data_IF_527778501760
#
_entry.id   IF_527778501760
#
_cell.length_a   1.000
_cell.length_b   1.000
_cell.length_c   1.000
_cell.angle_alpha   90.00
_cell.angle_beta   90.00
_cell.angle_gamma   90.00
#
_symmetry.space_group_name_H-M   'P 1'
#
loop_
_entity.id
_entity.type
_entity.pdbx_description
1 polymer ?
#
# COMPACT_ATOMS: atom_id res chain seq x y z
N UNK A 1 -6.90 16.36 28.41
CA UNK A 1 -6.00 15.84 27.67
C UNK A 1 -5.59 14.00 27.64
N UNK A 2 -5.98 13.53 26.33
CA UNK A 2 -5.39 11.95 26.13
C UNK A 2 -4.29 12.27 25.41
N UNK A 3 -3.27 12.23 25.32
CA UNK A 3 -2.33 12.00 24.42
C UNK A 3 -2.25 10.73 23.87
N UNK A 4 -2.64 10.88 22.89
CA UNK A 4 -3.23 9.40 21.56
C UNK A 4 -2.19 9.33 20.57
N UNK A 5 -0.73 9.52 21.43
CA UNK A 5 0.37 9.74 20.54
C UNK A 5 1.53 8.26 21.13
N UNK A 6 1.57 7.41 20.46
CA UNK A 6 2.15 6.07 20.80
C UNK A 6 4.05 6.12 19.96
N UNK A 7 5.13 5.99 20.14
CA UNK A 7 5.99 6.24 19.57
C UNK A 7 6.57 4.80 20.12
N UNK A 8 7.09 4.40 19.10
CA UNK A 8 8.01 2.59 18.95
C UNK A 8 9.19 3.31 18.29
N UNK A 9 10.14 2.51 19.11
CA UNK A 9 11.57 2.40 18.55
C UNK A 9 12.09 1.05 18.12
N UNK A 10 12.70 0.73 17.15
CA UNK A 10 13.14 -0.34 16.70
C UNK A 10 14.34 -0.53 17.41
N UNK A 11 14.58 -1.70 17.63
CA UNK A 11 16.25 -1.97 18.33
C UNK A 11 17.25 -2.25 17.03
N UNK A 12 16.75 -2.56 15.80
CA UNK A 12 17.25 -2.55 14.51
C UNK A 12 16.74 -2.27 13.29
N UNK A 13 16.98 -1.50 12.73
CA UNK A 13 16.70 -0.67 10.96
C UNK A 13 15.76 -2.30 10.05
N UNK A 14 14.72 -2.24 10.28
CA UNK A 14 13.73 -3.05 10.11
C UNK A 14 13.14 -3.40 8.29
N UNK A 15 14.12 -2.33 7.72
CA UNK A 15 13.46 -1.41 6.56
C UNK A 15 11.85 -1.65 6.63
N UNK A 16 11.61 -1.57 5.26
CA UNK A 16 10.11 -1.39 5.03
C UNK A 16 9.05 -2.03 5.33
N UNK A 17 9.08 -3.51 4.63
CA UNK A 17 8.00 -4.25 4.55
C UNK A 17 7.83 -4.80 6.26
N UNK A 18 9.43 -5.35 7.11
CA UNK A 18 8.99 -5.32 8.21
C UNK A 18 8.46 -4.25 8.87
N UNK A 19 8.56 -2.77 9.27
CA UNK A 19 8.34 -1.69 9.43
C UNK A 19 6.53 -2.00 9.45
N UNK A 20 6.05 -1.76 7.92
CA UNK A 20 4.77 -2.39 7.87
C UNK A 20 4.00 -3.08 8.66
N UNK A 21 4.72 -4.60 9.39
CA UNK A 21 3.74 -5.40 9.55
C UNK A 21 3.90 -4.99 10.91
N UNK A 22 4.75 -4.07 11.29
CA UNK A 22 5.13 -3.88 12.95
C UNK A 22 3.77 -2.71 13.23
N UNK A 23 3.78 -1.97 12.45
CA UNK A 23 2.83 -0.35 12.56
C UNK A 23 1.13 -1.43 12.60
N UNK A 24 1.03 -2.20 12.18
CA UNK A 24 -0.06 -3.40 11.88
C UNK A 24 -0.09 -4.03 13.40
N UNK A 25 0.60 -5.02 13.99
CA UNK A 25 0.67 -5.48 14.74
C UNK A 25 0.68 -4.64 16.07
N UNK A 26 1.28 -3.62 16.06
CA UNK A 26 0.72 -2.74 17.16
C UNK A 26 -0.53 -2.28 17.52
N UNK A 27 -1.48 -1.69 16.20
CA UNK A 27 -2.65 -1.62 16.18
C UNK A 27 -3.53 -1.63 17.19
N UNK A 28 -4.28 -0.80 17.86
CA UNK A 28 -5.48 -1.37 18.67
C UNK A 28 -6.23 -0.96 18.06
N UNK A 29 -6.65 -0.06 16.82
CA UNK A 29 -7.79 -0.26 17.01
C UNK A 29 -8.35 -1.06 15.64
N UNK A 30 -9.47 -0.97 15.20
CA UNK A 30 -10.27 -2.04 14.20
C UNK A 30 -9.47 -1.90 12.86
N UNK A 31 -9.36 -0.52 12.19
CA UNK A 31 -8.50 -0.08 11.52
C UNK A 31 -7.19 0.31 11.34
N UNK A 32 -6.10 0.01 10.58
CA UNK A 32 -4.40 0.50 10.74
C UNK A 32 -4.48 1.09 9.57
N UNK A 33 -4.42 2.66 9.58
CA UNK A 33 -4.16 3.49 8.26
C UNK A 33 -2.42 3.59 8.32
N UNK A 34 -2.30 3.36 7.50
CA UNK A 34 -0.48 3.36 7.21
C UNK A 34 -0.30 5.18 6.43
N UNK A 35 0.88 5.51 7.08
CA UNK A 35 0.97 7.17 6.04
C UNK A 35 2.55 6.91 6.36
N UNK A 36 3.28 7.58 5.16
CA UNK A 36 4.63 7.75 4.35
C UNK A 36 4.92 9.13 5.71
N UNK A 37 6.04 8.72 6.24
CA UNK A 37 6.71 9.91 6.98
C UNK A 37 6.55 11.73 6.57
N UNK A 38 6.83 11.41 5.19
CA UNK A 38 6.81 12.79 4.47
C UNK A 38 5.47 13.54 4.04
N UNK A 39 4.44 12.63 4.13
CA UNK A 39 3.25 12.33 3.28
C UNK A 39 1.59 12.93 4.10
N UNK A 40 1.04 13.43 4.10
CA UNK A 40 -0.21 14.46 5.00
C UNK A 40 -1.94 14.16 3.97
N UNK A 41 -2.64 14.28 5.18
CA UNK A 41 -3.83 13.59 4.94
C UNK A 41 -4.21 15.20 4.53
N UNK A 42 -5.53 14.97 3.51
CA UNK A 42 -5.71 15.72 3.07
C UNK A 42 -7.45 16.44 3.81
N UNK A 43 -7.67 17.63 3.96
CA UNK A 43 -8.72 18.17 4.64
C UNK A 43 -10.15 17.66 5.02
N UNK A 44 -10.50 17.07 5.78
CA UNK A 44 -12.29 16.37 6.35
C UNK A 44 -11.65 14.55 5.81
N UNK A 45 -10.55 14.26 5.34
CA UNK A 45 -10.22 12.98 4.70
C UNK A 45 -10.35 11.88 6.08
N UNK A 46 -9.85 12.20 6.86
CA UNK A 46 -9.96 11.10 8.22
C UNK A 46 -11.53 11.34 8.85
N UNK A 47 -12.36 12.34 9.02
CA UNK A 47 -13.86 12.34 8.86
C UNK A 47 -14.28 11.78 8.24
N UNK A 48 -14.31 11.42 6.63
CA UNK A 48 -14.96 10.87 5.73
C UNK A 48 -14.85 9.63 6.00
N UNK A 49 -13.27 9.02 6.12
CA UNK A 49 -12.87 7.58 6.57
C UNK A 49 -13.71 6.56 7.32
N UNK A 50 -13.89 7.84 8.94
CA UNK A 50 -14.15 6.80 9.68
C UNK A 50 -15.75 6.85 9.66
N UNK A 51 -16.26 8.05 9.20
CA UNK A 51 -17.65 7.84 8.52
C UNK A 51 -18.24 6.78 7.46
N UNK A 52 -17.21 6.56 6.74
CA UNK A 52 -17.64 5.13 5.65
C UNK A 52 -17.53 3.60 6.31
N UNK A 53 -15.85 3.98 7.30
CA UNK A 53 -15.93 2.32 7.83
C UNK A 53 -17.03 2.10 8.73
N UNK A 54 -17.08 3.03 9.44
CA UNK A 54 -18.85 2.61 10.62
C UNK A 54 -19.57 2.51 9.92
N UNK A 55 -19.68 3.05 8.91
CA UNK A 55 -20.84 2.60 8.12
C UNK A 55 -21.11 1.08 7.31
N UNK A 56 -19.88 0.50 6.89
CA UNK A 56 -19.84 -0.93 6.13
C UNK A 56 -18.75 -1.37 7.17
N UNK A 57 -19.04 -1.95 8.14
CA UNK A 57 -18.03 -2.64 9.10
C UNK A 57 -17.61 -4.27 8.32
N UNK A 58 -17.99 -4.26 7.05
CA UNK A 58 -17.61 -5.72 6.02
C UNK A 58 -16.47 -4.86 5.53
N UNK A 59 -15.94 -3.48 5.16
CA UNK A 59 -14.51 -3.23 4.86
C UNK A 59 -13.48 -3.80 5.27
N UNK A 60 -12.56 -4.41 4.76
CA UNK A 60 -10.90 -4.98 4.79
C UNK A 60 -9.87 -3.94 4.23
N UNK A 61 -10.22 -3.91 3.41
CA UNK A 61 -9.33 -2.42 3.28
C UNK A 61 -10.18 -1.61 2.40
N UNK A 62 -9.49 -0.59 2.62
CA UNK A 62 -9.58 0.80 1.45
C UNK A 62 -8.39 1.38 1.18
N UNK A 63 -8.61 2.08 -0.14
CA UNK A 63 -7.73 2.68 -1.02
C UNK A 63 -8.30 4.43 -1.68
N UNK A 64 -7.94 4.90 -2.20
CA UNK A 64 -8.03 6.60 -2.14
C UNK A 64 -7.22 6.85 -3.45
N UNK A 65 -8.13 8.22 -3.60
CA UNK A 65 -7.65 8.80 -4.34
C UNK A 65 -6.55 9.87 -3.98
N UNK A 66 -5.24 10.31 -4.64
CA UNK A 66 -4.26 11.09 -3.93
C UNK A 66 -3.73 11.98 -4.97
N UNK A 67 -2.82 13.46 -4.28
CA UNK A 67 -2.25 14.77 -4.76
C UNK A 67 -0.81 14.33 -4.76
N UNK A 68 0.01 14.76 -5.34
CA UNK A 68 1.19 14.56 -5.37
C UNK A 68 1.37 16.12 -5.39
N UNK A 69 2.30 16.78 -4.11
CA UNK A 69 2.93 18.40 -4.13
C UNK A 69 4.86 17.93 -3.68
N UNK A 70 4.97 19.12 -3.83
CA UNK A 70 6.49 19.54 -3.81
C UNK A 70 6.66 20.14 -2.68
N UNK A 71 6.64 21.71 -2.57
CA UNK A 71 6.69 22.36 -1.11
C UNK A 71 5.64 22.79 -0.62
N UNK A 72 4.58 23.14 -1.03
CA UNK A 72 3.23 23.64 -0.22
C UNK A 72 1.53 22.76 -0.72
N UNK A 73 1.38 22.12 0.51
CA UNK A 73 0.69 21.42 0.00
C UNK A 73 -0.49 21.67 -0.33
N UNK A 74 -0.88 22.64 -0.61
CA UNK A 74 -2.13 23.86 -1.17
C UNK A 74 -1.90 23.16 -2.56
N UNK A 75 -0.99 23.47 -2.90
CA UNK A 75 -0.29 23.37 -4.57
C UNK A 75 -0.06 22.29 -5.10
N UNK A 76 -0.91 21.53 -5.46
CA UNK A 76 -0.98 20.03 -6.22
C UNK A 76 -0.30 19.91 -7.51
N UNK A 77 0.83 19.36 -7.74
CA UNK A 77 1.32 19.26 -9.15
C UNK A 77 0.75 17.77 -9.81
N UNK A 78 0.36 17.06 -9.28
CA UNK A 78 -1.02 16.17 -9.82
C UNK A 78 -1.97 15.52 -9.05
N UNK A 79 -2.62 14.94 -9.58
CA UNK A 79 -3.93 14.28 -9.17
C UNK A 79 -3.90 12.87 -9.20
N UNK A 80 -3.91 11.75 -8.71
CA UNK A 80 -4.03 10.44 -9.38
C UNK A 80 -5.37 9.61 -8.94
N UNK A 81 -6.29 9.96 -9.58
CA UNK A 81 -7.74 9.10 -9.56
C UNK A 81 -8.21 7.71 -10.49
N UNK A 82 -8.71 7.09 -9.97
CA UNK A 82 -8.65 5.70 -10.40
C UNK A 82 -10.42 5.29 -10.81
N UNK A 83 -10.95 5.60 -10.17
CA UNK A 83 -12.70 5.84 -10.33
C UNK A 83 -13.14 7.43 -10.44
N UNK A 84 -14.16 7.71 -11.00
CA UNK A 84 -14.63 8.99 -10.60
C UNK A 84 -15.66 8.88 -9.23
N UNK A 85 -15.81 7.86 -8.76
CA UNK A 85 -17.11 7.65 -7.36
C UNK A 85 -16.85 7.17 -6.75
N UNK A 86 -17.13 7.03 -5.32
CA UNK A 86 -16.82 6.29 -4.70
C UNK A 86 -17.22 4.51 -4.84
N UNK A 87 -16.53 3.99 -4.46
CA UNK A 87 -16.84 2.56 -5.27
C UNK A 87 -16.71 1.14 -3.77
N UNK A 88 -17.52 0.82 -3.46
CA UNK A 88 -17.61 -0.59 -2.63
C UNK A 88 -17.15 -1.66 -3.64
N UNK A 89 -16.23 -2.28 -3.24
CA UNK A 89 -15.92 -3.74 -4.38
C UNK A 89 -16.24 -5.09 -3.39
N UNK A 90 -16.95 -6.07 -3.70
CA UNK A 90 -17.27 -7.43 -3.54
C UNK A 90 -15.92 -8.08 -3.74
N UNK A 91 -15.46 -8.99 -2.68
CA UNK A 91 -14.56 -9.71 -2.96
C UNK A 91 -14.35 -10.69 -3.86
N UNK A 92 -13.20 -10.98 -4.48
CA UNK A 92 -12.71 -11.71 -5.87
C UNK A 92 -11.75 -10.96 -6.91
N UNK A 93 -11.64 -12.05 -8.05
CA UNK A 93 -10.53 -11.65 -9.12
C UNK A 93 -10.56 -9.93 -8.99
N UNK A 94 -11.44 -9.78 -9.44
CA UNK A 94 -11.93 -7.89 -10.16
C UNK A 94 -11.30 -7.26 -8.70
N UNK A 95 -11.78 -7.31 -7.14
CA UNK A 95 -11.18 -6.55 -6.55
C UNK A 95 -9.60 -6.71 -6.45
N UNK A 96 -9.26 -7.85 -6.13
CA UNK A 96 -8.13 -8.15 -6.26
C UNK A 96 -6.62 -7.57 -7.14
N UNK A 97 -7.52 -7.31 -8.79
CA UNK A 97 -6.67 -7.22 -9.68
C UNK A 97 -7.04 -5.30 -9.88
N UNK A 98 -7.87 -4.86 -9.22
CA UNK A 98 -7.92 -3.89 -8.91
C UNK A 98 -6.98 -3.23 -7.69
N UNK A 99 -7.36 -3.48 -6.27
CA UNK A 99 -6.43 -3.50 -5.19
C UNK A 99 -5.21 -2.96 -5.53
N UNK A 100 -4.45 -4.27 -6.40
CA UNK A 100 -3.01 -4.80 -6.33
C UNK A 100 -1.66 -3.53 -6.38
N UNK A 101 -2.66 -2.77 -8.05
CA UNK A 101 -1.40 -1.78 -7.87
C UNK A 101 -2.04 -0.72 -6.99
N UNK A 102 -2.95 -0.17 -7.04
CA UNK A 102 -3.45 0.70 -6.43
C UNK A 102 -3.11 1.06 -4.97
N UNK A 103 -2.30 0.14 -4.74
CA UNK A 103 -1.71 0.71 -2.99
C UNK A 103 0.01 0.65 -3.34
N UNK A 104 0.20 1.34 -4.45
CA UNK A 104 1.50 1.22 -4.81
C UNK A 104 2.35 2.57 -4.19
N UNK A 105 1.78 3.79 -3.90
CA UNK A 105 1.26 4.91 -2.64
C UNK A 105 1.21 4.08 -1.12
N UNK A 106 1.64 3.91 -0.37
CA UNK A 106 1.37 3.37 0.97
C UNK A 106 0.59 4.16 2.05
N UNK A 107 0.53 5.51 1.91
CA UNK A 107 -0.44 6.60 2.81
C UNK A 107 -1.48 6.40 2.45
N UNK A 108 -2.81 6.22 3.36
CA UNK A 108 -3.92 6.10 3.18
C UNK A 108 -4.24 4.41 2.68
N UNK A 109 -3.33 3.72 2.77
CA UNK A 109 -3.79 2.21 2.81
C UNK A 109 -4.42 1.88 3.95
N UNK A 110 -5.64 1.51 3.93
CA UNK A 110 -6.13 1.26 5.58
C UNK A 110 -6.47 -0.50 5.28
N UNK A 111 -6.06 -0.80 6.62
CA UNK A 111 -6.67 -2.62 6.29
C UNK A 111 -7.46 -2.68 7.66
N UNK A 112 -8.42 -3.62 7.89
CA UNK A 112 -8.80 -4.20 9.36
C UNK A 112 -7.54 -5.31 9.82
N UNK A 113 -7.36 -4.18 11.09
CA UNK A 113 -6.24 -4.28 11.58
C UNK A 113 -6.03 -6.09 12.25
N UNK A 114 -7.01 -6.82 12.80
CA UNK A 114 -7.44 -8.41 13.33
C UNK A 114 -6.73 -8.38 12.03
N UNK A 115 -7.28 -8.64 10.81
CA UNK A 115 -7.36 -9.52 9.43
C UNK A 115 -5.93 -9.66 9.32
N UNK A 116 -5.33 -8.34 8.68
CA UNK A 116 -4.02 -8.06 8.41
C UNK A 116 -3.23 -8.36 9.24
N UNK A 117 -3.42 -8.83 10.94
CA UNK A 117 -2.06 -9.46 11.50
C UNK A 117 -2.44 -11.14 11.44
N UNK A 118 -3.68 -11.44 11.07
CA UNK A 118 -3.66 -13.13 10.63
C UNK A 118 -2.79 -13.50 9.20
N UNK A 119 -2.92 -12.61 8.47
CA UNK A 119 -2.09 -12.70 7.41
C UNK A 119 -0.28 -12.60 7.12
N UNK A 120 0.09 -12.10 8.25
CA UNK A 120 1.70 -11.81 8.60
C UNK A 120 2.08 -13.00 8.41
N UNK A 121 3.45 -12.48 7.09
CA UNK A 121 4.36 -13.47 6.57
C UNK A 121 5.59 -12.35 6.42
N UNK A 122 6.63 -13.47 6.39
CA UNK A 122 7.97 -13.08 5.95
C UNK A 122 8.26 -13.25 4.50
N UNK A 123 7.58 -14.21 4.11
CA UNK A 123 7.88 -14.80 2.66
C UNK A 123 8.41 -13.58 1.54
N UNK A 124 8.19 -11.96 1.60
CA UNK A 124 7.99 -11.14 1.13
C UNK A 124 8.99 -10.24 1.75
N UNK A 125 9.90 -10.36 2.89
CA UNK A 125 10.45 -9.27 3.38
C UNK A 125 11.55 -8.87 2.31
N UNK A 126 12.00 -7.56 1.99
CA UNK A 126 12.69 -7.45 1.41
C UNK A 126 12.93 -6.92 0.07
N UNK A 127 11.18 -6.69 -0.54
CA UNK A 127 10.70 -7.00 -1.91
C UNK A 127 9.61 -5.56 -2.23
N UNK A 128 9.46 -4.54 -1.05
CA UNK A 128 9.22 -3.57 -1.02
C UNK A 128 7.45 -3.37 -1.46
N UNK A 129 7.24 -4.65 -1.07
CA UNK A 129 5.07 -4.81 -1.74
C UNK A 129 4.66 -5.52 -1.03
N UNK A 130 5.26 -5.35 0.43
CA UNK A 130 3.98 -6.50 1.74
C UNK A 130 2.96 -6.05 1.40
N UNK A 131 2.41 -4.23 1.57
CA UNK A 131 1.08 -3.89 1.07
C UNK A 131 0.05 -4.99 0.02
N UNK A 132 0.95 -5.18 -1.30
CA UNK A 132 -0.01 -5.69 -2.48
C UNK A 132 -0.53 -7.11 -1.99
N UNK A 133 0.49 -7.46 -1.20
CA UNK A 133 0.37 -9.23 -0.62
C UNK A 133 -0.75 -8.99 0.12
N UNK A 134 -0.62 -8.06 1.24
CA UNK A 134 -2.12 -7.90 1.95
C UNK A 134 -3.54 -7.56 0.92
N UNK A 135 -3.15 -6.97 0.42
CA UNK A 135 -4.14 -6.15 -0.92
C UNK A 135 -4.85 -7.61 -1.52
N UNK A 136 -3.86 -8.33 -2.27
CA UNK A 136 -4.66 -9.57 -2.73
C UNK A 136 -5.54 -10.35 -1.67
N UNK A 137 -4.63 -11.06 -0.88
CA UNK A 137 -5.51 -11.89 0.32
C UNK A 137 -6.31 -11.13 0.99
N UNK A 138 -6.42 -10.35 1.14
CA UNK A 138 -7.72 -9.66 2.48
C UNK A 138 -9.25 -9.19 0.93
N UNK A 139 -8.81 -8.59 -0.01
CA UNK A 139 -9.63 -9.09 -1.45
C UNK A 139 -9.95 -9.80 -1.77
N UNK A 140 -9.78 -11.06 -1.49
CA UNK A 140 -10.13 -12.60 -1.69
C UNK A 140 -11.05 -12.84 -1.25
N UNK A 141 -11.28 -12.23 0.47
CA UNK A 141 -12.12 -12.86 1.58
C UNK A 141 -13.34 -11.40 2.17
N UNK A 142 -12.84 -10.33 1.66
CA UNK A 142 -13.75 -8.85 2.29
C UNK A 142 -13.85 -7.73 1.48
N UNK A 143 -14.82 -7.10 1.31
CA UNK A 143 -14.83 -6.00 0.84
C UNK A 143 -14.25 -5.13 0.94
N UNK A 144 -13.85 -4.36 -0.38
CA UNK A 144 -12.85 -3.72 -1.07
C UNK A 144 -13.74 -1.96 -0.55
N UNK A 145 -13.03 -0.63 -0.44
CA UNK A 145 -13.87 0.55 -0.85
C UNK A 145 -12.71 1.20 -1.40
N UNK A 146 -12.54 2.18 -2.34
CA UNK A 146 -12.43 3.18 -2.93
C UNK A 146 -12.74 4.72 -2.53
N UNK A 147 -12.13 5.58 -2.10
CA UNK A 147 -12.59 6.74 -1.82
C UNK A 147 -12.21 7.60 -3.07
N UNK A 148 -13.17 8.11 -3.76
CA UNK A 148 -12.78 8.96 -5.62
C UNK A 148 -11.92 10.36 -4.75
N UNK A 149 -12.34 11.06 -4.02
CA UNK A 149 -11.82 11.91 -3.29
C UNK A 149 -10.03 11.81 -3.22
N UNK A 150 -9.51 12.79 -3.52
CA UNK A 150 -8.04 13.00 -2.25
C UNK A 150 -7.89 13.10 -1.07
N UNK A 151 -7.63 11.69 -0.73
CA UNK A 151 -7.78 11.84 0.48
C UNK A 151 -6.27 11.92 1.40
N UNK A 152 -5.31 11.38 0.66
CA UNK A 152 -3.81 11.96 1.20
C UNK A 152 -2.93 12.54 -0.05
N UNK A 153 -1.89 14.02 0.55
CA UNK A 153 -0.89 14.40 -0.52
C UNK A 153 0.04 13.25 0.01
N UNK A 154 1.23 13.39 -0.92
CA UNK A 154 2.21 12.86 -0.98
C UNK A 154 2.97 13.48 -1.55
N UNK A 155 4.63 13.66 -1.18
CA UNK A 155 5.37 14.92 -1.17
C UNK A 155 6.21 14.17 -2.31
N UNK A 156 6.98 14.59 -3.87
CA UNK A 156 7.27 14.44 -4.43
C UNK A 156 8.88 15.20 -4.32
N UNK A 157 8.99 15.53 -3.56
CA UNK A 157 10.36 15.64 -3.18
C UNK A 157 11.90 14.92 -2.53
N UNK A 158 11.15 13.96 -1.78
CA UNK A 158 11.93 13.10 -0.91
C UNK A 158 12.78 11.55 -1.32
N UNK A 159 13.69 11.40 -1.21
CA UNK A 159 14.66 10.32 -2.43
C UNK A 159 14.03 8.90 -1.24
N UNK A 160 14.04 7.74 -2.02
CA UNK A 160 13.47 6.47 -1.00
C UNK A 160 14.35 6.79 -0.09
N UNK A 161 13.49 5.74 1.02
CA UNK A 161 14.47 5.61 2.45
C UNK A 161 14.95 4.14 2.48
N UNK A 162 14.70 3.27 1.67
CA UNK A 162 14.88 1.88 1.55
C UNK A 162 16.11 1.79 0.79
N UNK A 163 16.78 0.38 1.64
CA UNK A 163 18.16 0.15 1.14
C UNK A 163 19.37 0.24 2.04
N UNK A 164 18.84 0.42 3.52
CA UNK A 164 19.59 0.94 4.59
C UNK A 164 19.19 -0.62 6.04
N UNK A 165 18.22 -1.24 5.44
CA UNK A 165 18.20 -2.24 6.53
C UNK A 165 18.75 -3.75 6.17
N UNK A 166 18.85 -4.61 6.84
CA UNK A 166 19.69 -5.63 6.52
C UNK A 166 18.54 -6.50 5.30
N UNK A 167 17.65 -6.66 5.14
CA UNK A 167 17.35 -7.09 4.50
C UNK A 167 17.11 -6.58 3.07
N UNK A 168 17.50 -4.97 2.57
CA UNK A 168 17.22 -4.77 1.73
C UNK A 168 19.04 -4.79 0.93
N UNK A 169 20.27 -4.58 2.09
CA UNK A 169 21.55 -4.67 1.38
C UNK A 169 21.59 -5.32 0.83
N UNK A 170 22.43 -4.73 -0.13
CA UNK A 170 23.14 -5.20 -1.40
C UNK A 170 22.12 -5.51 -2.81
N UNK A 171 20.77 -5.29 -2.47
CA UNK A 171 19.52 -5.56 -3.31
C UNK A 171 19.52 -3.88 -3.57
N UNK A 172 19.19 -2.79 -2.73
CA UNK A 172 18.72 -1.90 -2.98
C UNK A 172 19.98 -0.57 -2.67
N UNK A 173 19.88 0.20 -3.22
CA UNK A 173 20.74 1.64 -3.13
C UNK A 173 20.44 2.63 -1.98
N UNK A 174 20.47 3.02 -0.90
CA UNK A 174 19.63 4.05 -0.22
C UNK A 174 19.62 5.65 -1.35
N UNK A 175 18.68 5.83 -1.07
CA UNK A 175 18.73 7.21 -1.91
C UNK A 175 18.27 7.56 -3.67
N UNK A 176 17.95 6.00 -4.27
CA UNK A 176 18.20 6.31 -5.18
C UNK A 176 17.48 4.65 -6.30
N UNK A 177 17.37 4.85 -7.53
CA UNK A 177 17.12 3.31 -8.20
C UNK A 177 18.18 2.50 -9.02
N UNK A 178 18.06 1.45 -8.95
CA UNK A 178 19.28 0.78 -9.80
C UNK A 178 18.34 -0.37 -10.79
N UNK A 179 18.96 -0.66 -12.06
CA UNK A 179 18.40 -1.46 -12.78
C UNK A 179 17.82 -2.89 -11.59
N UNK A 180 19.09 -3.59 -11.19
CA UNK A 180 19.18 -4.46 -10.41
C UNK A 180 17.53 -4.75 -9.62
N UNK A 181 17.80 -3.61 -8.80
CA UNK A 181 16.88 -3.29 -7.62
C UNK A 181 15.79 -2.87 -8.29
N UNK A 182 15.23 -2.47 -9.43
CA UNK A 182 13.83 -2.41 -10.10
C UNK A 182 13.68 -3.91 -10.94
N UNK A 183 14.59 -4.84 -10.75
CA UNK A 183 14.12 -5.88 -11.37
C UNK A 183 13.94 -6.82 -10.15
N UNK A 184 14.46 -6.54 -8.92
CA UNK A 184 14.20 -7.15 -8.13
C UNK A 184 12.52 -7.16 -7.29
N UNK A 185 12.39 -5.89 -7.48
CA UNK A 185 11.14 -5.46 -7.53
C UNK A 185 9.85 -5.77 -8.31
N UNK A 186 10.59 -5.62 -9.32
CA UNK A 186 9.32 -6.58 -10.33
C UNK A 186 9.40 -8.22 -9.97
N UNK A 187 10.05 -8.45 -9.89
CA UNK A 187 10.46 -10.25 -9.78
C UNK A 187 9.34 -10.33 -9.00
N UNK A 188 9.00 -9.80 -7.34
CA UNK A 188 8.83 -9.71 -5.92
C UNK A 188 6.86 -9.47 -6.62
N UNK A 189 6.65 -8.64 -7.24
CA UNK A 189 4.99 -8.17 -7.58
C UNK A 189 4.89 -9.65 -8.13
N UNK A 190 5.62 -10.20 -9.33
CA UNK A 190 4.76 -11.02 -9.96
C UNK A 190 4.89 -12.65 -9.19
N UNK A 191 5.96 -12.74 -8.31
CA UNK A 191 5.93 -14.06 -6.91
C UNK A 191 4.47 -13.44 -5.92
N UNK A 192 4.78 -12.17 -5.88
CA UNK A 192 3.43 -12.20 -4.56
C UNK A 192 1.86 -12.08 -5.06
N UNK A 193 1.99 -12.10 -6.69
CA UNK A 193 0.61 -12.05 -7.41
C UNK A 193 0.48 -13.71 -7.22
N UNK A 194 1.49 -14.42 -8.32
CA UNK A 194 1.58 -15.80 -7.84
C UNK A 194 1.11 -16.25 -7.08
N UNK A 195 1.63 -16.26 -5.74
CA UNK A 195 1.33 -16.76 -4.33
C UNK A 195 -0.47 -16.23 -4.00
N UNK A 196 -0.31 -15.41 -4.59
CA UNK A 196 -2.17 -14.93 -3.99
C UNK A 196 -3.39 -15.37 -5.06
N UNK A 197 -2.93 -16.03 -6.29
CA UNK A 197 -3.91 -16.54 -7.16
C UNK A 197 -3.89 -18.46 -6.61
N UNK A 198 -2.53 -19.03 -6.10
CA UNK A 198 -2.00 -20.16 -5.55
C UNK A 198 -2.66 -20.33 -4.56
N UNK A 199 -3.10 -19.17 -3.89
CA UNK A 199 -3.20 -19.18 -1.86
C UNK A 199 -5.15 -19.49 -2.35
N UNK A 200 -5.34 -18.43 -3.05
CA UNK A 200 -7.01 -18.10 -2.51
C UNK A 200 -7.64 -19.12 -3.79
N UNK A 201 -6.77 -19.67 -4.76
CA UNK A 201 -7.68 -20.29 -5.52
C UNK A 201 -8.61 -19.73 -6.59
N UNK A 202 -8.42 -18.58 -6.81
CA UNK A 202 -9.20 -17.75 -7.69
C UNK A 202 -8.29 -17.78 -8.96
N UNK A 203 -8.60 -18.34 -10.03
CA UNK A 203 -8.36 -17.82 -11.38
C UNK A 203 -8.27 -16.94 -11.96
N UNK A 204 -7.24 -16.23 -12.38
CA UNK A 204 -6.99 -15.60 -13.46
C UNK A 204 -6.40 -13.93 -12.80
N UNK A 205 -6.09 -14.02 -11.40
CA UNK A 205 -5.41 -13.11 -10.79
C UNK A 205 -4.27 -12.59 -11.19
N UNK A 206 -3.05 -14.04 -11.64
CA UNK A 206 -1.95 -13.69 -11.97
C UNK A 206 -2.16 -12.87 -13.33
N UNK A 207 -2.51 -13.96 -14.22
CA UNK A 207 -2.62 -13.51 -15.26
C UNK A 207 -3.43 -12.03 -15.49
N UNK A 208 -4.04 -11.79 -15.06
CA UNK A 208 -4.43 -10.22 -14.97
C UNK A 208 -3.76 -9.07 -14.43
N UNK A 209 -3.40 -9.57 -12.83
CA UNK A 209 -1.97 -8.58 -12.56
C UNK A 209 -1.18 -8.47 -13.48
N UNK A 210 -0.31 -9.55 -13.89
CA UNK A 210 0.59 -9.15 -14.78
C UNK A 210 0.14 -8.77 -16.18
N UNK A 211 -1.02 -8.54 -16.84
CA UNK A 211 -1.50 -7.76 -17.85
C UNK A 211 -1.40 -6.29 -17.63
N UNK A 212 -2.21 -6.42 -16.34
CA UNK A 212 -2.30 -4.87 -15.90
C UNK A 212 -0.85 -4.24 -15.60
N UNK A 213 0.74 -5.06 -15.03
CA UNK A 213 1.80 -4.43 -14.79
C UNK A 213 2.34 -4.32 -16.30
N UNK A 214 2.07 -4.94 -16.97
CA UNK A 214 2.76 -4.56 -18.48
C UNK A 214 2.13 -3.75 -19.44
N UNK A 215 0.82 -3.26 -19.00
CA UNK A 215 0.28 -2.51 -19.69
C UNK A 215 0.90 -0.62 -19.08
N UNK A 216 1.56 -1.09 -17.67
CA UNK A 216 1.70 0.33 -16.76
C UNK A 216 3.05 -0.05 -16.76
N UNK A 217 3.85 -0.42 -17.77
CA UNK A 217 5.25 -0.98 -16.70
C UNK A 217 6.55 0.25 -16.87
N UNK A 218 6.43 1.41 -17.63
CA UNK A 218 6.85 2.36 -17.63
C UNK A 218 7.59 3.14 -16.55
N UNK A 219 6.87 3.29 -15.36
CA UNK A 219 7.52 4.11 -14.27
C UNK A 219 8.64 3.11 -13.43
N UNK A 220 8.72 1.81 -13.64
CA UNK A 220 9.64 0.94 -13.57
C UNK A 220 10.83 1.17 -14.32
N UNK A 221 10.85 1.69 -15.47
CA UNK A 221 12.56 1.68 -16.50
C UNK A 221 12.51 2.91 -16.73
N UNK A 222 11.63 4.13 -16.04
CA UNK A 222 11.52 5.23 -16.59
C UNK A 222 13.25 6.40 -15.93
N UNK A 223 13.43 5.33 -14.50
CA UNK A 223 14.52 6.27 -13.74
C UNK A 223 15.83 5.10 -13.70
N UNK A 224 16.02 4.36 -14.90
CA UNK A 224 17.77 3.94 -15.44
C UNK A 224 18.28 4.82 -16.39
#
# INVERSE_FOLDING_TARGET
NKQNLYVNFNEDNLGYDKNLKKCISLTTGKYCMIMGNDDLLADGALSKIVKVLKANPEIVLATRAYGWFKENPNELCDTVRHLTDDTLFQPGADAIKFFFRRVGVISGFIVNAEKAKKLSSDLFDGRLYYQMYLAGMLMAEGQGYYFSDVMTLSRDTEAPDFGNAGTEKGVFTPGGYKPEGRIHMVEGLLLIAKYIEDTTKIDGVYAGIRKDLANYFYPYIRDQ
#
